data_IF_317341221231
#
_entry.id   IF_317341221231
#
_cell.length_a   1.000
_cell.length_b   1.000
_cell.length_c   1.000
_cell.angle_alpha   90.00
_cell.angle_beta   90.00
_cell.angle_gamma   90.00
#
_symmetry.space_group_name_H-M   'P 1'
#
loop_
_entity.id
_entity.type
_entity.pdbx_description
1 polymer ?
#
# COMPACT_ATOMS: atom_id res chain seq x y z
N UNK A 1 -23.40 31.41 -2.06
CA UNK A 1 -23.45 30.64 -2.87
C UNK A 1 -22.72 28.84 -1.71
N UNK A 2 -24.39 28.65 -1.96
CA UNK A 2 -24.27 26.80 -0.98
C UNK A 2 -23.56 26.03 -2.08
N UNK A 3 -22.67 25.62 -1.56
CA UNK A 3 -21.94 24.33 -1.49
C UNK A 3 -23.24 23.18 -1.11
N UNK A 4 -23.71 22.80 -2.12
CA UNK A 4 -24.45 21.71 -1.71
C UNK A 4 -23.77 20.49 -0.85
N UNK A 5 -23.84 20.31 0.07
CA UNK A 5 -23.61 19.29 0.64
C UNK A 5 -24.90 18.23 0.41
N UNK A 6 -25.24 18.14 -1.19
CA UNK A 6 -25.71 16.87 -1.67
C UNK A 6 -24.89 15.82 -0.92
N UNK A 7 -25.09 15.23 0.54
CA UNK A 7 -24.67 13.84 0.64
C UNK A 7 -25.87 12.98 -0.34
N UNK A 8 -25.52 12.77 -1.62
CA UNK A 8 -26.09 11.70 -2.14
C UNK A 8 -26.35 10.45 -1.62
N UNK A 9 -27.38 10.37 -0.79
CA UNK A 9 -27.16 9.08 0.39
C UNK A 9 -28.18 8.19 -0.79
N UNK A 10 -27.09 7.76 -1.96
CA UNK A 10 -27.46 6.40 -2.14
C UNK A 10 -27.62 5.23 -1.19
N UNK A 11 -28.31 3.93 -1.44
CA UNK A 11 -28.67 3.02 -0.66
C UNK A 11 -27.49 2.86 0.03
N UNK A 12 -27.80 2.62 1.62
CA UNK A 12 -26.76 2.50 2.72
C UNK A 12 -25.82 1.34 2.62
N UNK A 13 -25.56 0.14 1.75
CA UNK A 13 -24.71 -0.27 1.56
C UNK A 13 -24.11 0.29 0.11
N UNK A 14 -23.90 1.07 -0.64
CA UNK A 14 -23.57 1.80 -1.81
C UNK A 14 -22.18 2.79 -0.86
N UNK A 15 -23.12 3.66 0.02
CA UNK A 15 -22.19 4.68 0.88
C UNK A 15 -20.63 3.69 1.40
N UNK A 16 -21.15 2.66 2.06
CA UNK A 16 -20.17 1.75 2.78
C UNK A 16 -19.29 1.14 1.78
N UNK A 17 -19.45 1.12 0.52
CA UNK A 17 -18.80 0.62 -0.69
C UNK A 17 -17.83 1.41 -0.98
N UNK A 18 -18.46 3.20 -1.49
CA UNK A 18 -17.57 4.01 -1.33
C UNK A 18 -16.80 4.27 -0.57
N UNK A 19 -16.96 4.38 0.58
CA UNK A 19 -16.01 4.39 1.80
C UNK A 19 -14.91 3.37 2.01
N UNK A 20 -15.25 1.98 1.61
CA UNK A 20 -14.20 0.62 1.91
C UNK A 20 -13.02 1.07 0.93
N UNK A 21 -13.96 1.45 -0.51
CA UNK A 21 -12.89 1.70 -1.76
C UNK A 21 -11.66 2.85 -1.51
N UNK A 22 -12.03 3.94 -1.04
CA UNK A 22 -11.43 5.19 -0.78
C UNK A 22 -10.26 4.33 0.85
N UNK A 23 -10.92 3.56 1.57
CA UNK A 23 -9.81 3.46 2.66
C UNK A 23 -8.66 2.35 2.20
N UNK A 24 -9.41 1.81 1.17
CA UNK A 24 -8.11 0.97 0.55
C UNK A 24 -7.07 1.32 -0.03
N UNK A 25 -7.52 2.15 -0.91
CA UNK A 25 -6.55 3.23 -1.65
C UNK A 25 -5.74 4.04 -0.48
N UNK A 26 -6.32 4.41 0.59
CA UNK A 26 -5.35 5.30 1.53
C UNK A 26 -4.62 4.32 2.21
N UNK A 27 -4.83 3.62 2.41
CA UNK A 27 -4.10 2.27 3.29
C UNK A 27 -2.47 2.15 1.86
N UNK A 28 -3.42 1.51 0.46
CA UNK A 28 -2.19 1.49 -0.11
C UNK A 28 -1.12 2.18 -0.53
N UNK A 29 -1.77 3.71 -0.24
CA UNK A 29 -0.79 5.00 -0.60
C UNK A 29 0.36 4.37 0.52
N UNK A 30 -0.01 4.65 1.33
CA UNK A 30 1.06 4.71 2.79
C UNK A 30 1.71 3.29 2.83
N UNK A 31 1.52 2.24 2.27
CA UNK A 31 2.37 1.01 2.49
C UNK A 31 3.11 1.28 1.01
N UNK A 32 3.30 1.87 0.10
CA UNK A 32 4.22 2.40 -1.00
C UNK A 32 5.04 3.26 -0.18
N UNK A 33 4.62 4.22 0.51
CA UNK A 33 5.77 5.23 1.09
C UNK A 33 6.37 4.33 2.34
N UNK A 34 6.00 3.48 3.33
CA UNK A 34 6.51 2.72 4.23
C UNK A 34 8.11 1.94 3.55
N UNK A 35 7.12 1.08 2.55
CA UNK A 35 7.88 0.39 1.61
C UNK A 35 9.76 1.13 0.73
N UNK A 36 9.27 2.32 0.21
CA UNK A 36 10.37 3.01 0.03
C UNK A 36 11.26 3.59 0.92
N UNK A 37 10.93 3.76 1.74
CA UNK A 37 11.54 4.14 3.22
C UNK A 37 12.61 2.89 3.77
N UNK A 38 11.98 1.93 3.88
CA UNK A 38 12.70 0.35 4.15
C UNK A 38 13.80 0.12 3.32
N UNK A 39 13.66 0.44 1.97
CA UNK A 39 14.27 0.24 1.34
C UNK A 39 15.48 1.36 0.87
N UNK A 40 15.26 2.76 1.38
CA UNK A 40 16.72 3.57 1.07
C UNK A 40 17.14 2.89 2.69
N UNK A 41 16.63 2.59 3.34
CA UNK A 41 17.86 2.18 4.91
C UNK A 41 18.21 1.08 4.55
N UNK A 42 17.39 -0.46 4.13
CA UNK A 42 18.74 -1.21 3.28
C UNK A 42 19.78 -0.98 2.34
N UNK A 43 19.61 0.21 1.78
CA UNK A 43 20.04 0.69 0.92
C UNK A 43 21.39 1.15 1.41
N UNK A 44 21.40 2.01 2.34
CA UNK A 44 22.11 2.82 3.21
C UNK A 44 23.08 1.44 4.03
N UNK A 45 22.32 0.84 4.44
CA UNK A 45 23.27 -0.16 4.94
C UNK A 45 24.23 -1.01 3.81
N UNK A 46 23.86 -1.58 3.11
CA UNK A 46 24.75 -1.78 2.18
C UNK A 46 26.05 -1.50 1.39
N UNK A 47 25.40 0.13 1.48
CA UNK A 47 26.63 0.92 1.36
C UNK A 47 27.80 1.43 2.30
N UNK A 48 27.12 1.55 3.51
CA UNK A 48 28.04 1.45 4.67
C UNK A 48 28.89 0.03 4.90
N UNK A 49 28.31 -1.19 4.66
CA UNK A 49 28.84 -2.04 5.08
C UNK A 49 29.95 -2.67 4.43
N UNK A 50 31.08 -1.86 3.89
CA UNK A 50 32.26 -2.07 3.93
C UNK A 50 33.12 -3.29 3.56
N UNK A 51 33.98 -3.94 3.90
CA UNK A 51 34.34 -5.40 4.14
C UNK A 51 33.49 -6.43 4.88
N UNK A 52 32.69 -6.03 5.71
CA UNK A 52 31.26 -6.88 6.57
C UNK A 52 30.35 -6.88 5.57
N UNK A 53 30.17 -8.98 5.21
CA UNK A 53 29.65 -9.41 4.52
C UNK A 53 28.59 -9.59 5.18
N UNK A 54 28.26 -9.31 6.69
CA UNK A 54 27.30 -9.78 7.27
C UNK A 54 26.09 -8.41 7.27
N UNK A 55 27.05 -7.18 7.23
CA UNK A 55 26.10 -5.61 7.36
C UNK A 55 25.21 -5.59 5.64
N UNK A 56 26.59 -6.16 4.80
CA UNK A 56 25.73 -6.62 3.13
C UNK A 56 24.71 -7.34 3.33
N UNK A 57 24.55 -8.75 3.78
CA UNK A 57 23.41 -9.28 3.48
C UNK A 57 22.39 -9.09 4.40
N UNK A 58 22.34 -8.30 5.69
CA UNK A 58 21.19 -7.81 6.27
C UNK A 58 20.76 -6.65 5.45
N UNK A 59 21.45 -5.51 4.80
CA UNK A 59 20.59 -5.22 3.92
C UNK A 59 20.21 -5.45 2.47
N UNK A 60 20.56 -6.67 2.01
CA UNK A 60 19.70 -7.10 0.64
C UNK A 60 18.62 -7.55 1.10
N UNK A 61 18.31 -8.47 2.60
CA UNK A 61 16.84 -9.08 3.31
C UNK A 61 16.29 -7.84 3.41
N UNK A 62 16.91 -6.65 3.94
CA UNK A 62 15.76 -5.89 4.21
C UNK A 62 14.75 -5.18 3.25
N UNK A 63 15.40 -4.99 1.89
CA UNK A 63 15.03 -4.92 0.57
C UNK A 63 14.20 -5.51 0.07
N UNK A 64 14.83 -7.17 0.10
CA UNK A 64 13.86 -8.08 -0.22
C UNK A 64 12.48 -7.98 0.24
N UNK A 65 12.40 -7.78 1.97
CA UNK A 65 11.22 -7.72 2.68
C UNK A 65 10.67 -6.88 2.51
N UNK A 66 10.88 -5.76 1.82
CA UNK A 66 10.22 -4.67 1.64
C UNK A 66 9.44 -4.89 0.46
N UNK A 67 10.27 -5.23 -0.52
CA UNK A 67 9.88 -5.53 -2.18
C UNK A 67 8.94 -6.78 -1.87
N UNK A 68 8.62 -7.92 -1.01
CA UNK A 68 7.79 -9.28 -0.86
C UNK A 68 6.54 -8.17 -0.61
N UNK A 69 6.71 -7.52 1.09
CA UNK A 69 5.65 -6.37 0.66
C UNK A 69 4.85 -5.93 0.40
N UNK A 70 5.39 -5.09 -0.50
CA UNK A 70 4.80 -4.34 -1.52
C UNK A 70 3.91 -5.27 -2.44
N UNK A 71 4.62 -6.42 -2.79
CA UNK A 71 3.72 -7.24 -4.08
C UNK A 71 2.48 -7.98 -3.31
N UNK A 72 2.02 -8.25 -1.77
CA UNK A 72 1.39 -8.57 -1.36
C UNK A 72 0.79 -7.64 -1.27
N UNK A 73 0.77 -6.33 -0.90
CA UNK A 73 -0.30 -5.27 -0.65
C UNK A 73 -0.68 -4.89 -1.90
N UNK A 74 -0.04 -4.77 -3.21
CA UNK A 74 -0.59 -4.61 -4.23
C UNK A 74 -1.68 -6.00 -5.14
N UNK A 75 -1.10 -7.33 -4.50
CA UNK A 75 -2.06 -8.14 -5.01
C UNK A 75 -3.48 -7.89 -3.98
N UNK A 76 -3.36 -7.35 -2.66
CA UNK A 76 -4.36 -7.59 -1.89
C UNK A 76 -5.26 -5.88 -2.54
N UNK A 77 -5.06 -5.18 -2.87
CA UNK A 77 -5.64 -4.30 -3.32
C UNK A 77 -6.17 -4.37 -5.00
N UNK A 78 -5.36 -4.92 -5.53
CA UNK A 78 -5.87 -6.11 -7.41
C UNK A 78 -7.44 -6.79 -6.57
N UNK A 79 -6.94 -7.73 -5.60
CA UNK A 79 -8.43 -8.62 -5.49
C UNK A 79 -9.22 -7.88 -4.70
N UNK A 80 -8.96 -6.82 -3.86
CA UNK A 80 -9.78 -6.00 -3.58
C UNK A 80 -11.40 -5.56 -5.11
N UNK A 81 -10.34 -4.65 -5.89
CA UNK A 81 -11.27 -4.46 -6.89
C UNK A 81 -11.63 -5.04 -7.40
N UNK A 82 -10.54 -6.11 -7.82
CA UNK A 82 -11.61 -7.49 -8.54
C UNK A 82 -12.74 -8.20 -8.25
N UNK A 83 -13.06 -7.91 -6.58
CA UNK A 83 -14.49 -8.05 -6.23
C UNK A 83 -15.10 -7.06 -5.81
N UNK A 84 -14.77 -6.13 -5.53
CA UNK A 84 -15.78 -4.97 -6.02
C UNK A 84 -16.50 -5.10 -7.81
N UNK A 85 -15.92 -5.35 -8.51
CA UNK A 85 -16.34 -5.37 -9.43
C UNK A 85 -17.33 -6.37 -10.05
N UNK A 86 -17.44 -7.52 -8.90
CA UNK A 86 -18.16 -8.93 -9.26
C UNK A 86 -19.14 -8.05 -8.71
N UNK A 87 -19.13 -7.67 -6.99
CA UNK A 87 -20.48 -7.68 -6.61
C UNK A 87 -21.43 -6.17 -6.58
N UNK A 88 -20.90 -5.53 -7.48
CA UNK A 88 -21.81 -4.04 -8.10
C UNK A 88 -21.91 -3.93 -9.32
N UNK A 89 -22.22 -5.09 -10.23
CA UNK A 89 -22.79 -4.59 -11.25
C UNK A 89 -24.54 -4.88 -11.14
#
# INVERSE_FOLDING_TARGET
MGSENRLDVKPGAQTFIDYFNEAVDLLLTIAVGFAVLWILIGSYFIMVSGSDGGKRSTGKSMITWALIGLIIVNFAGFFLRTMNSIFFT
#
